data_IF_828363631850
#
_entry.id   IF_828363631850
#
_cell.length_a   1.000
_cell.length_b   1.000
_cell.length_c   1.000
_cell.angle_alpha   90.00
_cell.angle_beta   90.00
_cell.angle_gamma   90.00
#
_symmetry.space_group_name_H-M   'P 1'
#
loop_
_entity.id
_entity.type
_entity.pdbx_description
1 polymer ?
#
# COMPACT_ATOMS: atom_id res chain seq x y z
N UNK A 1 -1.35 10.76 18.69
CA UNK A 1 -0.29 9.65 18.45
C UNK A 1 -0.36 9.09 17.25
N UNK A 2 0.85 9.09 16.10
CA UNK A 2 0.91 9.15 15.07
C UNK A 2 0.32 7.13 14.96
N UNK A 3 -0.21 7.75 13.89
CA UNK A 3 -0.78 6.16 12.94
C UNK A 3 -0.13 5.92 11.70
N UNK A 4 0.04 5.09 11.75
CA UNK A 4 0.45 4.72 9.94
C UNK A 4 -0.37 3.55 9.91
N UNK A 5 -0.79 3.95 8.58
CA UNK A 5 -2.04 2.87 8.14
C UNK A 5 -1.05 2.37 6.87
N UNK A 6 -0.51 0.75 6.88
CA UNK A 6 -0.30 0.31 5.52
C UNK A 6 -1.07 -0.48 4.44
N UNK A 7 -1.69 -0.33 3.78
CA UNK A 7 -2.29 -0.45 2.81
C UNK A 7 -1.46 -1.76 1.90
N UNK A 8 -2.13 -2.82 1.56
CA UNK A 8 -1.50 -3.87 0.90
C UNK A 8 -0.45 -4.79 1.82
N UNK A 9 -0.53 -4.93 3.46
CA UNK A 9 0.23 -5.27 3.86
C UNK A 9 0.16 -6.73 4.11
N UNK A 10 0.09 -7.55 3.18
CA UNK A 10 0.25 -8.64 2.42
C UNK A 10 1.42 -8.73 1.93
N UNK A 11 1.91 -7.57 1.77
CA UNK A 11 3.30 -7.37 0.62
C UNK A 11 4.26 -7.93 2.13
N UNK A 12 4.77 -8.57 2.31
CA UNK A 12 5.08 -9.12 3.72
C UNK A 12 6.43 -8.51 4.04
N UNK A 13 7.71 -9.00 3.00
CA UNK A 13 8.57 -8.52 3.03
C UNK A 13 8.98 -6.70 3.39
N UNK A 14 7.95 -6.44 2.56
CA UNK A 14 7.96 -4.38 2.20
C UNK A 14 7.10 -3.96 3.29
N UNK A 15 6.01 -4.21 3.95
CA UNK A 15 5.65 -4.23 5.34
C UNK A 15 6.76 -4.44 6.58
N UNK A 16 7.18 -5.69 6.70
CA UNK A 16 8.44 -5.93 8.07
C UNK A 16 9.41 -4.97 7.77
N UNK A 17 10.13 -4.50 5.99
CA UNK A 17 11.21 -3.53 6.12
C UNK A 17 10.36 -1.84 6.75
N UNK A 18 9.50 -1.49 6.20
CA UNK A 18 9.40 -0.35 6.14
C UNK A 18 8.80 -0.21 7.39
N UNK A 19 7.95 -0.62 8.36
CA UNK A 19 7.30 -0.89 9.72
C UNK A 19 8.32 -1.63 10.89
N UNK A 20 9.27 -2.25 10.82
CA UNK A 20 10.49 -2.91 11.02
C UNK A 20 11.18 -1.29 11.53
N UNK A 21 11.64 -0.41 10.21
CA UNK A 21 12.31 0.55 10.52
C UNK A 21 11.64 2.02 11.50
N UNK A 22 10.06 1.47 11.22
CA UNK A 22 9.61 2.77 11.87
C UNK A 22 9.58 2.33 13.55
N UNK A 23 9.58 1.20 13.87
CA UNK A 23 9.58 1.05 15.40
C UNK A 23 10.78 0.66 16.02
N UNK A 24 12.15 0.79 14.52
CA UNK A 24 13.15 1.36 15.76
C UNK A 24 13.70 2.62 15.48
N UNK A 25 13.05 3.34 15.09
CA UNK A 25 12.69 5.05 14.92
C UNK A 25 12.52 5.74 15.98
N UNK A 26 12.70 6.42 17.05
CA UNK A 26 12.59 6.91 18.30
C UNK A 26 11.34 7.69 18.15
N UNK A 27 11.31 8.46 17.20
CA UNK A 27 9.89 9.62 17.27
C UNK A 27 8.89 8.53 16.75
N UNK A 28 9.24 7.22 16.17
CA UNK A 28 7.61 6.32 15.41
C UNK A 28 7.64 5.36 16.41
N UNK A 29 8.38 4.62 17.53
CA UNK A 29 8.45 3.52 18.21
C UNK A 29 6.83 3.38 18.90
N UNK A 30 6.65 4.44 19.51
CA UNK A 30 4.74 4.02 19.96
C UNK A 30 3.61 4.61 19.47
N UNK A 31 4.22 4.13 17.85
CA UNK A 31 2.91 4.86 16.73
C UNK A 31 2.02 3.51 16.98
N UNK A 32 0.46 3.96 16.31
CA UNK A 32 -0.40 3.19 15.99
C UNK A 32 0.23 2.32 14.56
N UNK A 33 0.21 1.11 14.95
CA UNK A 33 0.03 0.68 12.95
C UNK A 33 -0.96 -0.07 12.83
N UNK A 34 -1.77 0.25 11.28
CA UNK A 34 -2.66 -0.72 11.14
C UNK A 34 -2.91 -0.95 10.16
N UNK A 35 -2.42 -2.69 9.97
CA UNK A 35 -2.21 -3.43 8.43
C UNK A 35 -3.61 -3.51 8.24
N UNK A 36 -3.52 -3.62 6.63
CA UNK A 36 -4.35 -3.37 5.77
C UNK A 36 -4.53 -4.30 4.29
N UNK A 37 -5.30 -5.07 4.72
CA UNK A 37 -5.23 -6.06 3.27
C UNK A 37 -6.39 -6.76 3.08
N UNK A 38 -6.64 -7.36 1.38
CA UNK A 38 -8.04 -8.26 0.96
C UNK A 38 -7.97 -10.04 1.87
N UNK A 39 -6.78 -10.30 1.72
CA UNK A 39 -6.13 -11.45 2.17
C UNK A 39 -6.00 -12.01 3.30
N UNK A 40 -6.50 -12.71 3.69
CA UNK A 40 -6.61 -12.90 5.33
C UNK A 40 -5.33 -13.76 5.75
N UNK A 41 -4.78 -14.48 4.66
CA UNK A 41 -3.63 -15.32 5.24
C UNK A 41 -2.34 -14.00 5.17
N UNK A 42 -2.14 -13.76 4.34
CA UNK A 42 -0.99 -12.78 3.88
C UNK A 42 -1.19 -11.54 4.86
N UNK A 43 -2.20 -11.20 5.21
CA UNK A 43 -1.91 -10.33 6.70
C UNK A 43 -2.12 -10.80 8.20
N UNK A 44 -2.50 -11.93 8.59
CA UNK A 44 -1.75 -12.96 9.36
C UNK A 44 -0.59 -12.67 9.43
N UNK A 45 0.14 -13.52 8.46
CA UNK A 45 1.47 -13.42 8.09
C UNK A 45 2.73 -12.57 8.80
N UNK A 46 1.93 -11.03 8.14
CA UNK A 46 2.54 -10.18 8.57
C UNK A 46 2.21 -9.40 10.20
N UNK A 47 1.06 -9.52 10.08
CA UNK A 47 0.71 -9.23 11.51
C UNK A 47 1.38 -10.46 12.84
N UNK A 48 1.97 -11.77 12.58
CA UNK A 48 2.85 -12.40 13.75
C UNK A 48 3.89 -11.90 13.43
N UNK A 49 4.67 -11.43 12.05
CA UNK A 49 5.89 -10.91 11.99
C UNK A 49 6.12 -9.89 11.80
N UNK A 50 5.36 -8.76 12.37
CA UNK A 50 5.75 -7.31 13.23
C UNK A 50 5.38 -7.44 14.34
N UNK A 51 4.74 -8.51 15.03
CA UNK A 51 4.55 -8.19 16.44
C UNK A 51 5.46 -8.89 16.89
N UNK A 52 6.34 -10.05 15.79
CA UNK A 52 7.40 -10.46 16.79
C UNK A 52 8.91 -9.37 17.13
N UNK A 53 8.76 -8.28 15.62
CA UNK A 53 9.59 -7.87 15.53
C UNK A 53 9.23 -6.57 16.88
N UNK A 54 7.91 -6.00 17.00
CA UNK A 54 7.78 -5.09 18.22
C UNK A 54 8.16 -5.36 19.45
N UNK A 55 7.93 -6.64 19.81
CA UNK A 55 8.54 -8.13 20.86
C UNK A 55 10.16 -7.52 21.27
N UNK A 56 10.81 -8.07 20.05
CA UNK A 56 12.42 -8.59 20.11
C UNK A 56 13.39 -6.85 20.11
N UNK A 57 12.53 -5.72 19.37
CA UNK A 57 13.43 -4.50 18.95
C UNK A 57 13.04 -3.41 19.28
N UNK A 58 11.63 -3.40 19.64
CA UNK A 58 10.86 -2.20 20.40
C UNK A 58 9.71 -2.23 21.82
N UNK A 59 10.41 -3.29 22.66
CA UNK A 59 9.56 -3.26 23.96
C UNK A 59 8.05 -3.26 24.12
N UNK A 60 7.44 -3.78 23.02
CA UNK A 60 5.83 -4.02 22.74
C UNK A 60 5.00 -2.78 22.81
N UNK A 61 6.24 -1.18 22.27
CA UNK A 61 5.41 -0.24 22.41
C UNK A 61 4.15 0.31 21.57
N UNK A 62 4.73 0.07 19.92
CA UNK A 62 4.08 -0.15 18.88
C UNK A 62 2.65 -0.68 19.29
N UNK A 63 1.41 -0.13 18.63
CA UNK A 63 0.08 -1.01 18.98
C UNK A 63 -0.39 -1.08 17.22
N UNK A 64 -0.21 -2.81 17.14
CA UNK A 64 -0.24 -2.98 15.99
C UNK A 64 -1.83 -3.55 16.11
N UNK A 65 -2.54 -3.34 14.77
CA UNK A 65 -3.93 -3.94 14.49
C UNK A 65 -4.16 -4.50 12.93
N UNK A 66 -5.10 -4.91 12.92
CA UNK A 66 -5.16 -5.69 11.37
C UNK A 66 -6.47 -5.43 10.93
N UNK A 67 -6.78 -4.92 9.71
CA UNK A 67 -7.77 -4.54 9.11
C UNK A 67 -8.45 -5.38 7.79
N UNK A 68 -9.30 -6.13 7.59
CA UNK A 68 -9.18 -7.15 6.42
C UNK A 68 -10.75 -6.84 5.63
N UNK A 69 -10.59 -6.84 4.32
CA UNK A 69 -11.33 -6.50 3.44
C UNK A 69 -11.95 -4.91 3.17
N UNK A 70 -12.23 -4.42 2.16
CA UNK A 70 -13.07 -3.06 1.95
C UNK A 70 -14.04 -2.94 3.05
N UNK A 71 -14.77 -3.25 3.52
CA UNK A 71 -15.75 -3.26 4.91
C UNK A 71 -15.25 -2.35 6.20
N UNK A 72 -13.56 -2.92 6.50
CA UNK A 72 -12.72 -2.16 7.47
C UNK A 72 -11.82 -1.35 7.05
N UNK A 73 -11.65 -1.17 5.52
CA UNK A 73 -10.71 -0.10 5.02
C UNK A 73 -10.68 1.47 5.70
N UNK A 74 -11.96 2.19 5.60
CA UNK A 74 -12.13 3.35 6.19
C UNK A 74 -11.62 3.22 7.76
N UNK A 75 -11.69 2.08 8.31
CA UNK A 75 -11.31 2.48 9.85
C UNK A 75 -10.15 2.32 9.96
N UNK A 76 -9.50 1.50 9.15
CA UNK A 76 -7.85 1.34 9.09
C UNK A 76 -7.23 2.63 8.49
N UNK A 77 -7.75 3.47 8.01
CA UNK A 77 -7.88 4.73 7.29
C UNK A 77 -7.90 5.45 8.46
N UNK A 78 -9.00 5.58 9.19
CA UNK A 78 -9.19 6.62 10.70
C UNK A 78 -8.33 7.26 10.89
N UNK A 79 -8.29 8.84 10.83
CA UNK A 79 -6.99 9.34 11.81
C UNK A 79 -5.45 9.08 11.82
N UNK A 80 -5.15 8.59 10.22
CA UNK A 80 -3.95 8.32 10.31
C UNK A 80 -3.12 9.53 9.72
N UNK A 81 -2.00 9.37 10.17
CA UNK A 81 -1.19 10.44 10.01
C UNK A 81 -0.16 10.13 8.82
N UNK A 82 0.38 9.19 8.55
CA UNK A 82 1.05 8.63 7.31
C UNK A 82 0.02 7.33 6.81
N UNK A 83 0.04 7.00 5.25
CA UNK A 83 -0.67 6.07 4.69
C UNK A 83 0.15 5.37 3.48
N UNK A 84 1.01 4.33 3.98
CA UNK A 84 1.63 3.69 3.19
C UNK A 84 0.53 2.93 2.15
N UNK A 85 0.53 2.76 0.56
CA UNK A 85 0.38 2.57 -0.19
C UNK A 85 1.44 1.49 -0.94
N UNK A 86 0.91 0.25 -0.93
CA UNK A 86 1.72 -1.05 -1.57
C UNK A 86 1.08 -1.90 -2.33
N UNK A 87 0.04 -1.48 -2.50
CA UNK A 87 -1.58 -2.77 -3.11
C UNK A 87 -0.33 -3.65 -4.58
N UNK A 88 -1.23 -4.63 -4.49
CA UNK A 88 -0.83 -5.12 -6.14
C UNK A 88 -2.10 -5.69 -6.93
N UNK A 89 -2.50 -4.81 -7.44
CA UNK A 89 -4.34 -4.85 -7.68
C UNK A 89 -3.86 -5.90 -9.31
N UNK A 90 -4.46 -7.16 -9.37
CA UNK A 90 -4.62 -8.58 -9.67
C UNK A 90 -3.48 -9.48 -9.97
N UNK A 91 -2.20 -9.32 -8.93
CA UNK A 91 -1.05 -10.01 -8.62
C UNK A 91 -0.81 -10.11 -9.76
N UNK A 92 0.65 -10.97 -9.76
CA UNK A 92 1.72 -11.19 -10.54
C UNK A 92 1.00 -12.20 -11.63
N UNK A 93 0.36 -13.46 -11.53
CA UNK A 93 -0.60 -14.12 -11.85
C UNK A 93 -2.04 -13.82 -11.80
N UNK A 94 -2.62 -13.77 -12.85
CA UNK A 94 -2.64 -13.49 -14.02
C UNK A 94 -2.14 -12.33 -14.43
N UNK A 95 -2.20 -11.08 -13.50
CA UNK A 95 -2.12 -9.79 -14.51
C UNK A 95 -1.53 -9.27 -14.64
N UNK A 96 0.44 -9.36 -14.08
CA UNK A 96 1.46 -9.04 -14.41
C UNK A 96 1.59 -9.61 -15.82
N UNK A 97 1.65 -11.50 -15.72
CA UNK A 97 2.17 -12.01 -16.81
C UNK A 97 1.03 -11.46 -18.36
N UNK A 98 -0.30 -11.36 -17.80
CA UNK A 98 -0.97 -10.81 -19.15
C UNK A 98 -0.27 -9.20 -19.92
N UNK A 99 0.26 -8.19 -19.01
CA UNK A 99 0.93 -7.30 -19.08
C UNK A 99 1.99 -7.32 -20.31
N UNK A 100 2.76 -8.38 -19.76
CA UNK A 100 3.89 -8.81 -20.94
C UNK A 100 3.50 -9.67 -21.97
N UNK A 101 2.48 -10.28 -21.97
CA UNK A 101 1.84 -11.00 -22.97
C UNK A 101 1.04 -10.59 -24.09
N UNK A 102 0.27 -9.50 -23.76
CA UNK A 102 -0.08 -8.97 -24.63
C UNK A 102 0.28 -7.60 -25.24
N UNK A 103 1.37 -7.15 -25.13
CA UNK A 103 2.13 -6.11 -26.12
C UNK A 103 2.95 -7.19 -26.93
N UNK A 104 3.43 -8.27 -26.42
CA UNK A 104 4.50 -9.48 -27.30
C UNK A 104 2.92 -9.48 -28.29
N UNK A 105 2.15 -9.75 -28.19
CA UNK A 105 1.49 -10.26 -29.65
C UNK A 105 1.47 -9.04 -30.88
N UNK A 106 1.36 -7.81 -30.27
CA UNK A 106 1.87 -6.78 -31.46
C UNK A 106 3.43 -6.67 -31.39
N UNK A 107 4.04 -7.70 -31.41
CA UNK A 107 5.30 -7.30 -31.59
C UNK A 107 6.18 -6.49 -30.75
N UNK A 108 6.08 -5.44 -29.48
CA UNK A 108 6.48 -5.01 -28.51
C UNK A 108 6.76 -5.49 -27.52
N UNK A 109 8.19 -5.20 -27.58
CA UNK A 109 9.05 -6.28 -26.39
C UNK A 109 9.19 -4.72 -25.09
N UNK A 110 8.65 -5.83 -24.08
CA UNK A 110 8.41 -5.32 -22.47
C UNK A 110 9.71 -5.94 -21.96
N UNK A 111 10.43 -5.22 -21.17
CA UNK A 111 11.45 -5.53 -19.78
C UNK A 111 10.81 -5.27 -18.74
N UNK A 112 9.82 -4.03 -18.60
CA UNK A 112 9.49 -3.82 -17.27
C UNK A 112 8.03 -3.79 -17.68
N UNK A 113 7.08 -4.88 -17.18
CA UNK A 113 5.30 -4.30 -17.22
C UNK A 113 4.88 -3.33 -16.04
N UNK A 114 5.33 -3.09 -15.23
CA UNK A 114 4.37 -3.02 -14.01
C UNK A 114 4.82 -0.62 -14.27
N UNK A 115 5.80 -0.51 -14.89
CA UNK A 115 6.08 0.85 -14.46
C UNK A 115 5.95 1.60 -16.01
N UNK A 116 6.24 0.96 -17.31
CA UNK A 116 6.26 1.54 -18.45
C UNK A 116 5.64 0.93 -19.67
N UNK A 117 5.93 2.02 -20.65
CA UNK A 117 4.61 0.80 -22.26
C UNK A 117 3.67 0.70 -22.25
N UNK A 118 3.21 -0.29 -22.29
CA UNK A 118 1.63 -1.07 -22.88
C UNK A 118 1.39 -1.70 -21.47
N UNK A 119 2.29 -2.57 -20.45
CA UNK A 119 1.81 -3.42 -19.48
C UNK A 119 1.87 -2.19 -18.22
N UNK A 120 2.71 -1.48 -18.01
CA UNK A 120 2.50 0.03 -17.37
C UNK A 120 0.98 0.60 -17.49
N UNK A 121 0.43 0.46 -18.55
CA UNK A 121 -0.60 1.62 -18.77
C UNK A 121 -1.68 0.61 -18.33
N UNK A 122 -1.43 -0.81 -18.62
CA UNK A 122 -2.48 -1.04 -18.24
C UNK A 122 -2.84 -1.74 -17.08
N UNK A 123 -1.68 -1.76 -16.16
CA UNK A 123 -1.54 -1.67 -14.62
C UNK A 123 -1.96 -0.62 -14.00
N UNK A 124 -1.72 0.18 -14.97
CA UNK A 124 -2.08 1.46 -14.14
C UNK A 124 -3.70 2.10 -14.29
N UNK A 125 -4.41 1.47 -15.20
CA UNK A 125 -5.91 1.29 -15.37
C UNK A 125 -6.40 0.51 -14.74
N UNK A 126 -6.10 -0.57 -14.47
CA UNK A 126 -6.45 -1.30 -13.53
C UNK A 126 -6.35 -0.96 -11.77
N UNK A 127 -5.42 -0.15 -11.60
CA UNK A 127 -4.70 -0.05 -10.04
C UNK A 127 -5.78 1.39 -9.62
N UNK A 128 -6.16 2.28 -10.92
CA UNK A 128 -6.53 3.57 -10.03
C UNK A 128 -7.90 3.53 -9.91
N UNK A 129 -9.20 2.63 -10.29
CA UNK A 129 -9.86 2.68 -9.39
C UNK A 129 -9.97 2.04 -8.03
N UNK A 130 -9.59 1.10 -7.35
CA UNK A 130 -8.69 1.23 -5.91
C UNK A 130 -8.30 2.60 -5.64
N UNK A 131 -7.31 2.90 -6.64
CA UNK A 131 -6.65 4.27 -5.44
C UNK A 131 -7.43 5.53 -5.31
N UNK A 132 -8.24 5.28 -6.36
CA UNK A 132 -9.49 6.25 -6.26
C UNK A 132 -10.73 6.11 -5.14
N UNK A 133 -11.08 4.98 -4.65
CA UNK A 133 -11.64 4.26 -3.91
C UNK A 133 -10.74 4.84 -2.26
N UNK A 134 -10.27 4.30 -2.25
CA UNK A 134 -8.67 4.96 -1.21
C UNK A 134 -8.72 6.60 -1.01
N UNK A 135 -8.50 7.40 -1.92
CA UNK A 135 -8.31 8.51 -1.93
C UNK A 135 -10.16 9.12 -1.14
N UNK A 136 -11.13 8.55 -1.76
CA UNK A 136 -12.35 9.05 -1.33
C UNK A 136 -12.91 8.48 0.40
N UNK A 137 -11.91 7.70 0.65
CA UNK A 137 -11.92 7.36 1.93
C UNK A 137 -11.00 7.85 2.77
N UNK A 138 -9.87 8.44 2.10
CA UNK A 138 -9.05 9.46 2.97
C UNK A 138 -9.46 10.64 3.40
N UNK A 139 -10.20 11.15 2.52
CA UNK A 139 -10.57 12.87 1.95
C UNK A 139 -11.84 12.77 3.16
N UNK A 140 -12.34 11.54 3.47
CA UNK A 140 -13.35 11.69 4.71
C UNK A 140 -12.76 11.68 6.26
N UNK A 141 -11.68 10.62 5.90
CA UNK A 141 -11.48 10.20 7.53
C UNK A 141 -10.33 10.58 8.23
N UNK A 142 -9.10 11.10 6.95
CA UNK A 142 -8.02 11.56 7.49
C UNK A 142 -7.43 12.62 6.29
N UNK A 143 -8.04 13.42 6.27
CA UNK A 143 -7.86 14.46 5.12
C UNK A 143 -6.43 15.10 5.61
N UNK A 144 -5.46 14.96 6.00
CA UNK A 144 -4.67 15.57 6.59
C UNK A 144 -3.50 14.48 6.84
N UNK A 145 -3.65 13.59 5.62
CA UNK A 145 -2.98 12.58 6.24
C UNK A 145 -1.54 12.33 4.53
N UNK A 146 -0.61 12.38 5.03
CA UNK A 146 0.68 12.07 4.22
C UNK A 146 0.33 10.35 3.74
N UNK A 147 0.46 10.44 2.16
CA UNK A 147 0.10 9.70 1.56
C UNK A 147 1.30 8.92 0.64
N UNK A 148 1.61 7.92 1.00
CA UNK A 148 3.41 7.33 0.58
C UNK A 148 3.11 6.40 -0.45
N UNK A 149 3.59 7.08 -2.15
CA UNK A 149 2.97 5.86 -2.82
C UNK A 149 4.13 4.77 -2.80
N UNK A 150 4.10 3.34 -3.33
CA UNK A 150 4.72 2.58 -3.27
C UNK A 150 4.84 1.98 -4.88
N UNK A 151 3.19 1.75 -4.53
CA UNK A 151 2.68 0.93 -6.03
C UNK A 151 2.91 1.46 -7.63
N UNK A 152 3.44 0.65 -7.95
CA UNK A 152 3.57 0.92 -9.90
C UNK A 152 2.53 1.01 -10.61
N UNK A 153 2.68 1.44 -11.68
CA UNK A 153 3.19 2.55 -12.13
C UNK A 153 3.20 4.02 -11.46
N UNK A 154 4.46 4.13 -10.66
CA UNK A 154 4.23 5.01 -9.60
C UNK A 154 3.98 6.77 -10.24
N UNK A 155 4.53 7.01 -11.45
CA UNK A 155 3.97 8.32 -11.94
C UNK A 155 2.83 8.19 -12.50
N UNK A 156 2.06 7.35 -12.92
CA UNK A 156 0.95 7.52 -13.37
C UNK A 156 -0.17 7.51 -12.42
N UNK A 157 -0.10 6.82 -11.48
CA UNK A 157 -0.80 6.34 -10.22
C UNK A 157 -0.75 7.79 -9.09
N UNK A 158 0.38 8.11 -9.29
CA UNK A 158 0.70 9.33 -7.97
C UNK A 158 0.30 10.32 -9.13
N UNK A 159 0.44 10.80 -10.29
CA UNK A 159 -0.11 11.98 -11.11
C UNK A 159 -1.40 11.91 -11.33
N UNK A 160 -2.41 10.83 -11.17
CA UNK A 160 -3.56 10.60 -10.86
C UNK A 160 -4.45 11.30 -9.77
N UNK A 161 -3.77 10.45 -8.61
CA UNK A 161 -3.72 11.34 -7.38
C UNK A 161 -3.73 13.00 -7.33
N UNK A 162 -2.80 13.09 -7.49
CA UNK A 162 -2.24 14.47 -7.38
C UNK A 162 -3.69 15.63 -8.22
N UNK A 163 -3.63 15.10 -9.34
CA UNK A 163 -4.64 15.87 -10.07
C UNK A 163 -6.10 15.78 -10.28
N UNK A 164 -6.60 14.78 -9.35
CA UNK A 164 -8.02 13.88 -9.47
C UNK A 164 -8.80 14.09 -8.24
N UNK A 165 -7.83 14.18 -7.34
CA UNK A 165 -8.15 13.47 -5.72
C UNK A 165 -7.49 15.19 -4.64
N UNK A 166 -7.92 15.22 -3.72
CA UNK A 166 -7.75 16.19 -2.51
C UNK A 166 -6.30 15.52 -1.27
N UNK A 167 -5.99 14.03 -1.80
CA UNK A 167 -4.98 13.40 -0.90
C UNK A 167 -3.43 14.10 -1.09
N UNK A 168 -2.76 14.63 -0.26
CA UNK A 168 -1.38 15.03 0.33
C UNK A 168 -0.74 13.74 -0.37
N UNK A 169 0.20 13.78 -1.79
CA UNK A 169 1.06 12.91 -2.10
C UNK A 169 2.10 13.28 -1.68
N UNK A 170 3.16 12.22 -1.51
CA UNK A 170 4.14 12.53 -1.51
C UNK A 170 5.00 11.18 -2.29
N UNK A 171 6.30 11.40 -2.30
CA UNK A 171 7.13 9.97 -3.48
C UNK A 171 7.89 10.24 -3.04
#
# INVERSE_FOLDING_TARGET
>A
MVKITFMGAGSTVFARNVLGDCMCTPALRDAEIALYDIDPVRLEESMLILSAINKNTNEQRATIRTYLGVEQRKEALRDATFVVNAIQVGFYDPCTIIDFEVPKKYGLRQTIADTLGIGGIMRALRTIPVMRDFAHDMEEVCPNAWFLNYTNPMAMLSGYMQRYTLSLIHI
#
